data_IF_609381556209
#
_entry.id   IF_609381556209
#
_cell.length_a   1.000
_cell.length_b   1.000
_cell.length_c   1.000
_cell.angle_alpha   90.00
_cell.angle_beta   90.00
_cell.angle_gamma   90.00
#
_symmetry.space_group_name_H-M   'P 1'
#
loop_
_entity.id
_entity.type
_entity.pdbx_description
1 polymer ?
#
# COMPACT_ATOMS: atom_id res chain seq x y z
N UNK A 1 -17.80 25.21 17.44
CA UNK A 1 -17.78 24.82 16.10
C UNK A 1 -17.38 23.62 15.82
N UNK A 2 -16.11 23.50 15.93
CA UNK A 2 -15.43 22.52 15.86
C UNK A 2 -15.27 21.16 16.37
N UNK A 3 -15.44 21.64 17.69
CA UNK A 3 -15.46 20.40 18.53
C UNK A 3 -16.82 19.86 19.00
N UNK A 4 -18.02 20.57 17.93
CA UNK A 4 -18.96 19.39 17.89
C UNK A 4 -19.01 19.19 16.17
N UNK A 5 -18.58 19.45 15.65
CA UNK A 5 -18.40 19.11 13.98
C UNK A 5 -17.74 17.77 14.26
N UNK A 6 -16.37 17.48 14.66
CA UNK A 6 -15.69 16.53 15.23
C UNK A 6 -16.59 15.44 15.76
N UNK A 7 -17.44 15.87 17.00
CA UNK A 7 -18.40 15.07 17.78
C UNK A 7 -19.37 14.20 17.02
N UNK A 8 -19.96 15.01 15.88
CA UNK A 8 -20.50 14.19 15.17
C UNK A 8 -19.97 13.61 14.07
N UNK A 9 -18.57 13.82 13.72
CA UNK A 9 -18.05 12.75 13.24
C UNK A 9 -17.77 11.80 13.69
N UNK A 10 -17.49 11.60 14.83
CA UNK A 10 -17.04 10.33 15.69
C UNK A 10 -18.09 9.84 15.80
N UNK A 11 -19.46 10.26 16.67
CA UNK A 11 -20.75 9.95 16.47
C UNK A 11 -21.11 9.51 15.20
N UNK A 12 -20.89 9.70 14.26
CA UNK A 12 -21.13 9.20 12.98
C UNK A 12 -20.53 8.18 12.57
N UNK A 13 -19.41 7.95 12.94
CA UNK A 13 -18.69 6.77 12.52
C UNK A 13 -19.59 5.54 12.53
N UNK A 14 -19.95 4.91 12.12
CA UNK A 14 -20.50 3.78 11.90
C UNK A 14 -19.55 2.94 10.81
N UNK A 15 -19.54 1.51 11.46
CA UNK A 15 -18.99 0.60 10.21
C UNK A 15 -19.89 0.53 8.92
N UNK A 16 -19.19 0.81 8.04
CA UNK A 16 -19.80 0.21 6.92
C UNK A 16 -20.09 -0.85 6.67
N UNK A 17 -20.68 -1.44 5.99
CA UNK A 17 -21.07 -2.92 5.83
C UNK A 17 -20.91 -3.03 3.70
N UNK A 18 -19.77 -2.81 4.08
CA UNK A 18 -19.37 -3.14 2.19
C UNK A 18 -19.30 -4.21 1.82
N UNK A 19 -19.31 -5.13 2.58
CA UNK A 19 -19.31 -6.87 1.87
C UNK A 19 -20.71 -6.94 1.17
N UNK A 20 -22.03 -6.63 2.20
CA UNK A 20 -23.27 -6.45 1.92
C UNK A 20 -23.51 -5.29 0.71
N UNK A 21 -23.31 -4.06 0.78
CA UNK A 21 -23.21 -3.17 -0.89
C UNK A 21 -22.49 -3.66 -1.70
N UNK A 22 -21.44 -4.39 -1.73
CA UNK A 22 -21.25 -5.11 -3.00
C UNK A 22 -21.73 -6.10 -3.62
N UNK A 23 -22.16 -6.84 -2.50
CA UNK A 23 -22.97 -8.00 -2.87
C UNK A 23 -24.34 -7.44 -3.42
N UNK A 24 -24.75 -6.04 -2.73
CA UNK A 24 -26.01 -5.92 -4.03
C UNK A 24 -26.12 -4.83 -4.75
N UNK A 25 -24.64 -4.73 -5.44
CA UNK A 25 -24.10 -4.29 -6.35
C UNK A 25 -24.48 -4.82 -7.88
N UNK A 26 -23.12 -6.08 -7.41
CA UNK A 26 -23.06 -7.47 -7.91
C UNK A 26 -24.40 -8.48 -8.68
N UNK A 27 -25.36 -8.02 -7.45
CA UNK A 27 -26.61 -9.02 -8.09
C UNK A 27 -27.17 -8.36 -8.79
N UNK A 28 -27.08 -7.37 -9.33
CA UNK A 28 -27.64 -6.43 -10.36
C UNK A 28 -29.27 -6.01 -9.92
N UNK A 29 -29.21 -5.77 -9.07
CA UNK A 29 -30.74 -5.53 -8.17
C UNK A 29 -30.51 -3.69 -8.04
N UNK A 30 -29.17 -3.25 -7.96
CA UNK A 30 -29.19 -2.02 -7.60
C UNK A 30 -29.61 -0.76 -8.81
N UNK A 31 -29.38 -1.22 -10.22
CA UNK A 31 -29.51 -0.87 -11.11
C UNK A 31 -28.72 -0.08 -11.73
N UNK A 32 -27.47 -0.17 -10.88
CA UNK A 32 -26.32 0.78 -11.77
C UNK A 32 -25.51 0.33 -12.70
N UNK A 33 -25.82 -1.14 -13.42
CA UNK A 33 -25.59 -1.43 -14.59
C UNK A 33 -26.30 -0.61 -15.67
N UNK A 34 -27.49 -0.15 -15.36
CA UNK A 34 -27.92 0.74 -16.38
C UNK A 34 -27.63 2.64 -17.00
N UNK A 35 -26.74 2.57 -15.32
CA UNK A 35 -26.16 3.99 -15.50
C UNK A 35 -25.02 4.15 -15.27
N UNK A 36 -24.30 3.31 -15.42
CA UNK A 36 -22.74 2.91 -15.85
C UNK A 36 -22.13 1.93 -16.31
N UNK A 37 -20.46 2.68 -17.01
CA UNK A 37 -20.36 2.05 -17.99
C UNK A 37 -19.05 1.08 -17.31
N UNK A 38 -18.65 0.90 -16.09
CA UNK A 38 -17.87 0.22 -15.29
C UNK A 38 -17.83 0.17 -13.76
N UNK A 39 -17.76 -0.67 -12.86
CA UNK A 39 -17.96 -0.86 -11.39
C UNK A 39 -16.65 -1.02 -10.86
N UNK A 40 -15.50 -0.56 -10.69
CA UNK A 40 -14.45 -0.23 -9.97
C UNK A 40 -14.59 -0.88 -7.96
N UNK A 41 -13.94 -1.80 -7.93
CA UNK A 41 -13.39 -2.18 -6.80
C UNK A 41 -12.05 -2.48 -6.30
N UNK A 42 -11.81 -1.44 -5.53
CA UNK A 42 -10.18 -0.90 -4.68
C UNK A 42 -10.77 -1.87 -3.00
N UNK A 43 -8.94 -2.59 -3.22
CA UNK A 43 -9.21 -3.14 -1.78
C UNK A 43 -8.07 -2.88 -1.08
N UNK A 44 -8.31 -2.73 0.47
CA UNK A 44 -7.03 -2.14 1.12
C UNK A 44 -5.42 -2.98 1.04
N UNK A 45 -5.96 -4.58 0.43
CA UNK A 45 -4.53 -5.20 0.88
C UNK A 45 -3.63 -4.99 -0.08
N UNK A 46 -2.69 -4.63 0.10
CA UNK A 46 -1.21 -4.38 -0.40
C UNK A 46 -1.00 -5.42 -1.60
N UNK A 47 -0.71 -4.68 -2.21
CA UNK A 47 0.26 -5.35 -3.94
C UNK A 47 1.24 -5.02 -4.04
N UNK A 48 2.41 -6.48 -3.73
CA UNK A 48 3.59 -5.96 -3.19
C UNK A 48 4.48 -7.08 -4.27
N UNK A 49 5.09 -6.83 -5.08
CA UNK A 49 6.00 -6.80 -6.34
C UNK A 49 7.43 -6.43 -5.93
N UNK A 50 8.12 -7.85 -6.87
CA UNK A 50 9.53 -7.51 -6.68
C UNK A 50 10.16 -7.54 -8.13
N UNK A 51 11.07 -7.16 -8.28
CA UNK A 51 11.89 -7.54 -9.12
C UNK A 51 13.09 -8.14 -8.65
N UNK A 52 13.69 -9.45 -9.37
CA UNK A 52 14.54 -10.04 -9.29
C UNK A 52 16.04 -10.55 -9.86
N UNK A 53 15.85 -9.77 -11.22
CA UNK A 53 16.94 -10.32 -12.13
C UNK A 53 18.30 -9.65 -11.75
N UNK A 54 18.23 -8.23 -11.18
CA UNK A 54 19.41 -7.31 -10.37
C UNK A 54 19.51 -7.59 -9.40
N UNK A 55 18.57 -8.64 -8.26
CA UNK A 55 19.35 -8.72 -6.56
C UNK A 55 17.22 -8.82 -6.27
N UNK A 56 16.81 -8.22 -5.22
CA UNK A 56 15.99 -8.11 -4.53
C UNK A 56 15.70 -6.53 -4.29
N UNK A 57 14.60 -6.38 -5.44
CA UNK A 57 14.53 -4.58 -5.48
C UNK A 57 12.47 -4.51 -5.41
N UNK A 58 12.42 -4.09 -4.39
CA UNK A 58 10.90 -3.84 -4.60
C UNK A 58 10.62 -2.98 -5.32
N UNK A 59 9.21 -3.34 -6.11
CA UNK A 59 8.93 -2.11 -7.43
C UNK A 59 7.45 -1.85 -6.85
N UNK A 60 6.86 -2.74 -6.08
CA UNK A 60 5.91 -1.56 -5.39
C UNK A 60 5.30 -2.22 -4.54
N UNK A 61 4.48 -1.64 -3.12
CA UNK A 61 4.58 -0.26 -3.22
C UNK A 61 6.03 0.27 -3.40
N UNK A 62 6.34 1.36 -3.76
CA UNK A 62 7.70 2.53 -3.83
C UNK A 62 8.33 2.64 -2.74
N UNK A 63 9.18 2.34 -2.62
CA UNK A 63 9.95 2.84 -1.41
C UNK A 63 11.02 3.77 -1.36
N UNK A 64 11.17 4.20 -2.68
CA UNK A 64 12.28 5.43 -3.80
C UNK A 64 12.37 6.60 -2.71
N UNK A 65 11.34 7.59 -2.73
CA UNK A 65 11.25 8.48 -1.95
C UNK A 65 11.46 8.44 0.13
N UNK A 66 11.25 7.37 0.46
CA UNK A 66 11.46 6.53 1.80
C UNK A 66 12.93 6.50 1.97
N UNK A 67 13.48 5.91 0.96
CA UNK A 67 15.05 5.83 0.86
C UNK A 67 15.76 6.63 0.82
N UNK A 68 15.60 7.69 -0.38
CA UNK A 68 16.40 8.85 -0.47
C UNK A 68 15.80 9.72 0.68
N UNK A 69 15.54 9.96 1.74
CA UNK A 69 15.22 10.30 2.90
C UNK A 69 14.70 11.50 2.87
N UNK A 70 13.60 11.56 1.39
CA UNK A 70 12.83 12.80 1.08
C UNK A 70 11.53 12.60 1.82
N UNK A 71 11.09 11.10 2.39
CA UNK A 71 9.69 11.10 3.13
C UNK A 71 9.85 10.27 3.72
N UNK A 72 9.48 10.49 5.65
CA UNK A 72 9.25 9.79 6.49
C UNK A 72 9.06 8.38 6.28
N UNK A 73 9.41 7.17 6.13
CA UNK A 73 8.91 5.64 6.20
C UNK A 73 7.48 5.47 6.40
N UNK A 74 7.32 6.72 7.10
CA UNK A 74 6.17 5.75 8.50
C UNK A 74 4.47 7.16 7.55
N UNK A 75 4.41 7.61 6.60
CA UNK A 75 3.88 8.30 6.44
C UNK A 75 2.52 7.96 5.38
N UNK A 76 3.05 6.72 5.02
CA UNK A 76 1.75 5.60 4.66
C UNK A 76 0.05 5.88 5.44
N UNK A 77 0.00 6.15 6.78
CA UNK A 77 -1.37 6.64 7.09
C UNK A 77 -1.72 7.50 7.31
N UNK A 78 -0.91 8.57 6.70
CA UNK A 78 -1.15 10.06 6.91
C UNK A 78 -1.99 10.21 5.86
N UNK A 79 -2.83 11.23 5.80
CA UNK A 79 -3.63 12.21 4.10
C UNK A 79 -2.61 13.02 3.75
N UNK A 80 -1.50 12.96 4.11
CA UNK A 80 -0.41 13.55 2.98
C UNK A 80 0.58 12.29 2.54
N UNK A 81 0.42 11.60 2.96
CA UNK A 81 1.49 10.49 2.84
C UNK A 81 0.16 9.66 2.00
N UNK A 82 -0.95 9.82 1.86
CA UNK A 82 -1.62 8.93 0.69
C UNK A 82 -2.16 10.18 -0.59
N UNK A 83 -2.20 11.72 0.03
CA UNK A 83 -1.60 12.34 -1.21
C UNK A 83 -0.75 12.29 -2.30
N UNK A 84 0.59 12.09 -1.44
CA UNK A 84 1.81 11.80 -2.13
C UNK A 84 2.43 10.73 -2.43
N UNK A 85 1.29 9.39 -2.06
CA UNK A 85 1.90 8.06 -2.73
C UNK A 85 1.87 8.17 -4.48
N UNK A 86 2.94 8.62 -5.03
CA UNK A 86 3.14 8.10 -6.37
C UNK A 86 3.64 6.19 -6.79
N UNK A 87 1.92 5.78 -6.29
CA UNK A 87 1.95 4.44 -6.77
C UNK A 87 2.32 4.33 -8.55
N UNK A 88 3.42 3.57 -8.63
CA UNK A 88 3.44 3.37 -10.44
C UNK A 88 2.87 2.08 -10.93
N UNK A 89 1.63 1.18 -10.04
CA UNK A 89 0.32 0.76 -10.28
C UNK A 89 -0.69 0.58 -10.17
N UNK A 90 -1.59 0.69 -10.91
CA UNK A 90 -2.77 1.30 -11.32
C UNK A 90 -3.85 0.08 -12.03
N UNK A 91 -5.26 0.22 -11.60
CA UNK A 91 -6.00 -0.90 -11.83
C UNK A 91 -6.64 -0.35 -12.82
N UNK A 92 -6.64 -1.60 -14.11
CA UNK A 92 -7.16 -0.51 -14.73
C UNK A 92 -8.67 -1.24 -15.38
N UNK A 93 -9.63 -0.02 -16.16
CA UNK A 93 -10.79 -0.31 -16.19
C UNK A 93 -10.95 -2.06 -16.56
N UNK A 94 -12.09 -2.28 -15.84
CA UNK A 94 -12.63 -3.90 -16.27
C UNK A 94 -13.43 -4.34 -17.47
N UNK A 95 -13.55 -3.16 -17.97
CA UNK A 95 -14.66 -3.12 -19.26
C UNK A 95 -13.33 -2.80 -20.25
N UNK A 96 -13.70 -3.79 -21.17
CA UNK A 96 -12.59 -4.05 -22.29
C UNK A 96 -13.14 -3.04 -23.16
N UNK A 97 -14.01 -2.39 -23.93
CA UNK A 97 -14.35 -1.82 -24.90
C UNK A 97 -13.91 -0.34 -24.29
N UNK A 98 -14.23 0.12 -23.57
CA UNK A 98 -13.71 1.01 -22.49
C UNK A 98 -12.29 1.18 -23.02
N UNK A 99 -11.63 0.62 -22.41
CA UNK A 99 -10.04 0.20 -22.45
C UNK A 99 -9.61 0.43 -23.30
N UNK A 100 -10.56 -0.16 -24.82
CA UNK A 100 -10.13 -0.04 -25.95
C UNK A 100 -10.01 1.21 -26.51
N UNK A 101 -10.93 1.55 -25.96
CA UNK A 101 -11.48 3.53 -26.59
C UNK A 101 -10.70 4.53 -25.93
N UNK A 102 -10.21 3.82 -24.85
CA UNK A 102 -8.74 5.04 -23.94
C UNK A 102 -7.40 4.87 -24.23
N UNK A 103 -7.07 3.83 -25.10
CA UNK A 103 -5.99 3.27 -25.04
C UNK A 103 -5.37 2.51 -26.55
N UNK A 104 -4.19 3.56 -26.88
CA UNK A 104 -3.58 2.68 -28.38
C UNK A 104 -2.77 1.91 -28.40
N UNK A 105 -2.56 0.57 -28.62
CA UNK A 105 -1.91 -0.61 -28.16
C UNK A 105 -0.37 0.03 -29.50
N UNK A 106 0.68 0.44 -28.91
CA UNK A 106 2.10 0.59 -29.21
C UNK A 106 2.55 -0.47 -29.21
N UNK A 107 2.96 -1.45 -28.46
CA UNK A 107 3.26 -2.63 -28.93
C UNK A 107 2.88 -3.82 -27.82
N UNK A 108 3.15 -5.41 -28.25
CA UNK A 108 2.80 -6.32 -27.47
C UNK A 108 1.03 -6.08 -27.70
N UNK A 109 0.31 -6.70 -26.73
CA UNK A 109 -1.56 -6.68 -26.36
C UNK A 109 -1.79 -6.09 -25.11
N UNK A 110 -3.09 -6.11 -25.08
CA UNK A 110 -3.85 -6.18 -23.95
C UNK A 110 -3.63 -7.16 -23.25
N UNK A 111 -3.54 -7.24 -21.35
CA UNK A 111 -3.35 -8.03 -20.81
C UNK A 111 -4.55 -9.28 -20.69
N UNK A 112 -4.41 -10.49 -20.65
CA UNK A 112 -5.96 -11.24 -20.94
C UNK A 112 -5.97 -12.25 -19.41
N UNK A 113 -4.83 -12.48 -18.77
CA UNK A 113 -4.37 -13.32 -17.91
C UNK A 113 -4.45 -12.68 -16.25
N UNK A 114 -4.53 -12.91 -15.09
CA UNK A 114 -4.84 -12.02 -14.37
C UNK A 114 -3.24 -11.71 -13.67
N UNK A 115 -2.28 -12.15 -14.29
CA UNK A 115 -0.36 -11.79 -13.60
C UNK A 115 -0.17 -10.95 -15.17
N UNK A 116 -0.97 -10.34 -16.09
CA UNK A 116 -0.37 -9.97 -17.06
C UNK A 116 -0.60 -8.27 -16.51
N UNK A 117 0.52 -7.39 -17.14
CA UNK A 117 -0.10 -6.04 -16.72
C UNK A 117 0.70 -5.77 -18.41
N UNK A 118 0.24 -4.15 -18.22
CA UNK A 118 0.67 -2.95 -19.31
C UNK A 118 1.37 -1.88 -18.93
N UNK A 119 2.61 -1.63 -19.63
CA UNK A 119 3.07 -0.13 -18.69
C UNK A 119 2.13 1.16 -20.18
N UNK A 120 1.61 1.97 -18.72
CA UNK A 120 0.99 3.40 -19.78
C UNK A 120 1.82 4.32 -19.71
N UNK A 121 2.77 4.87 -21.15
CA UNK A 121 3.12 5.49 -21.66
C UNK A 121 2.46 6.71 -22.14
N UNK A 122 3.20 8.54 -22.15
CA UNK A 122 2.73 9.98 -21.85
C UNK A 122 2.41 9.18 -24.27
N UNK A 123 1.88 11.02 -24.60
CA UNK A 123 0.90 11.04 -26.27
C UNK A 123 2.67 10.63 -26.64
N UNK A 124 4.02 11.14 -26.49
CA UNK A 124 5.17 10.89 -26.95
C UNK A 124 5.64 9.84 -26.86
N UNK A 125 5.57 8.46 -25.97
CA UNK A 125 6.04 7.63 -25.64
C UNK A 125 7.02 7.24 -24.86
N UNK A 126 6.52 8.59 -23.97
CA UNK A 126 7.76 8.89 -22.81
C UNK A 126 7.24 8.45 -21.34
N UNK A 127 8.13 8.01 -20.24
CA UNK A 127 7.83 7.85 -19.21
C UNK A 127 8.64 8.62 -18.09
N UNK A 128 8.52 8.72 -16.96
CA UNK A 128 9.34 9.50 -15.97
C UNK A 128 10.63 8.73 -15.58
N UNK A 129 11.77 9.40 -15.06
CA UNK A 129 12.78 9.31 -14.48
C UNK A 129 12.37 8.53 -13.13
N UNK A 130 11.16 8.54 -12.21
CA UNK A 130 10.79 7.96 -11.14
C UNK A 130 10.31 6.94 -11.75
N UNK A 131 9.50 6.45 -12.83
CA UNK A 131 9.26 5.18 -13.11
C UNK A 131 10.24 4.13 -13.31
N UNK A 132 11.36 4.82 -14.05
CA UNK A 132 12.76 3.91 -14.30
C UNK A 132 12.99 3.73 -13.15
N UNK A 133 13.27 4.07 -12.26
CA UNK A 133 14.22 3.92 -10.97
C UNK A 133 13.04 3.41 -10.20
N UNK A 134 11.88 3.12 -10.19
CA UNK A 134 10.96 2.27 -9.58
C UNK A 134 10.63 0.95 -10.13
N UNK A 135 10.86 0.54 -11.66
CA UNK A 135 10.89 -0.38 -11.82
C UNK A 135 12.38 -0.83 -12.56
N UNK A 136 13.22 -0.81 -11.77
CA UNK A 136 14.55 -1.16 -11.34
C UNK A 136 15.23 -0.74 -13.16
N UNK A 137 14.80 0.22 -13.85
CA UNK A 137 15.16 0.60 -15.03
C UNK A 137 16.83 1.05 -15.21
N UNK A 138 16.65 2.03 -13.65
CA UNK A 138 17.59 2.31 -13.44
C UNK A 138 18.19 2.39 -11.95
N UNK A 139 19.42 2.62 -12.05
CA UNK A 139 20.06 1.93 -10.76
C UNK A 139 19.26 3.42 -9.48
N UNK A 140 18.64 2.54 -8.83
CA UNK A 140 18.06 3.60 -7.48
C UNK A 140 19.00 3.57 -6.02
N UNK A 141 20.07 2.69 -6.33
CA UNK A 141 21.21 2.49 -5.39
C UNK A 141 22.32 3.68 -5.44
N UNK A 142 22.89 3.50 -6.94
CA UNK A 142 23.33 5.09 -7.02
C UNK A 142 23.16 6.08 -6.76
N UNK A 143 21.64 6.51 -7.34
CA UNK A 143 21.01 7.35 -6.92
C UNK A 143 20.99 8.16 -5.53
N UNK A 144 20.92 6.71 -4.85
CA UNK A 144 20.98 7.02 -2.84
C UNK A 144 21.94 7.46 -2.77
N UNK A 145 23.57 6.64 -3.18
CA UNK A 145 24.69 7.10 -2.41
C UNK A 145 24.58 8.32 -2.81
N UNK A 146 24.46 9.06 -4.24
CA UNK A 146 24.46 10.47 -4.96
C UNK A 146 24.02 11.34 -4.02
N UNK A 147 22.71 11.39 -3.36
CA UNK A 147 22.03 12.42 -2.02
C UNK A 147 22.81 12.13 -1.29
N UNK A 148 22.84 11.49 -0.47
CA UNK A 148 23.97 11.42 0.61
C UNK A 148 24.90 11.69 0.89
N UNK A 149 25.84 11.59 -0.88
CA UNK A 149 27.32 12.20 -0.82
C UNK A 149 26.90 13.88 -1.02
N UNK A 150 25.74 14.25 -1.81
CA UNK A 150 25.61 15.78 -1.77
C UNK A 150 25.13 16.50 -0.25
N UNK A 151 24.57 15.59 0.36
CA UNK A 151 23.94 15.83 1.77
C UNK A 151 25.32 16.14 2.57
N UNK A 152 26.53 15.38 2.60
CA UNK A 152 28.00 15.57 3.19
C UNK A 152 28.54 16.31 2.25
N UNK A 153 28.05 17.42 1.69
CA UNK A 153 28.56 18.06 0.93
C UNK A 153 29.92 17.91 -0.40
N UNK A 154 29.71 17.14 -0.73
CA UNK A 154 30.93 16.04 -1.71
C UNK A 154 30.25 16.12 -3.22
N UNK A 155 30.59 16.75 -4.31
CA UNK A 155 30.90 17.22 -5.54
C UNK A 155 30.02 15.88 -6.11
N UNK A 156 28.58 15.76 -6.75
CA UNK A 156 28.27 14.43 -6.68
C UNK A 156 27.95 15.05 -8.41
N UNK A 157 27.71 13.76 -9.35
CA UNK A 157 27.18 14.07 -10.66
C UNK A 157 25.79 12.55 -10.60
N UNK A 158 24.96 13.53 -11.03
CA UNK A 158 23.78 12.50 -11.12
C UNK A 158 23.41 12.65 -12.38
N UNK A 159 23.54 10.88 -13.11
CA UNK A 159 23.15 10.97 -14.57
C UNK A 159 22.09 11.76 -14.92
N UNK A 160 21.90 12.65 -15.72
CA UNK A 160 20.72 13.25 -16.34
C UNK A 160 20.98 13.31 -17.72
N UNK A 161 21.49 11.67 -18.29
CA UNK A 161 21.27 11.45 -19.28
C UNK A 161 19.79 11.12 -19.94
N UNK A 162 19.43 10.99 -21.26
CA UNK A 162 18.32 10.40 -21.33
C UNK A 162 18.11 9.19 -21.84
N UNK A 163 17.37 8.41 -21.12
CA UNK A 163 17.69 6.59 -21.60
C UNK A 163 16.38 6.75 -22.58
N UNK A 164 16.91 5.58 -23.50
CA UNK A 164 15.83 4.98 -24.23
C UNK A 164 16.09 3.47 -24.05
N UNK A 165 14.66 2.61 -24.13
CA UNK A 165 14.75 1.15 -24.01
C UNK A 165 13.43 0.90 -25.03
N UNK A 166 14.13 0.21 -26.10
CA UNK A 166 13.10 -1.32 -27.01
C UNK A 166 12.02 -1.32 -26.25
N UNK A 167 10.89 -1.22 -27.13
CA UNK A 167 9.95 -1.97 -26.57
C UNK A 167 9.93 -3.56 -26.17
N UNK A 168 11.39 -4.06 -26.64
CA UNK A 168 11.33 -5.99 -26.76
C UNK A 168 12.21 -5.71 -25.22
N UNK A 169 12.85 -4.74 -24.47
CA UNK A 169 13.44 -4.16 -23.29
C UNK A 169 12.04 -4.57 -22.34
N UNK A 170 11.05 -3.94 -22.60
CA UNK A 170 9.92 -3.48 -21.66
C UNK A 170 8.96 -5.00 -21.86
N UNK A 171 8.94 -5.23 -22.54
CA UNK A 171 7.71 -6.79 -22.69
C UNK A 171 8.75 -7.61 -22.10
N UNK A 172 10.24 -7.73 -21.88
CA UNK A 172 10.83 -8.51 -21.61
C UNK A 172 10.61 -8.49 -19.96
N UNK A 173 10.10 -7.48 -19.26
CA UNK A 173 10.13 -7.27 -18.01
C UNK A 173 9.28 -8.12 -17.30
N UNK A 174 9.60 -8.80 -15.99
CA UNK A 174 9.18 -9.85 -15.39
C UNK A 174 9.41 -9.47 -13.74
N UNK A 175 8.15 -9.23 -13.39
CA UNK A 175 8.31 -9.16 -11.77
C UNK A 175 7.69 -10.54 -11.11
N UNK A 176 7.64 -10.71 -9.59
CA UNK A 176 7.08 -11.47 -8.59
C UNK A 176 6.19 -11.27 -7.96
N UNK A 177 5.12 -11.59 -6.89
CA UNK A 177 4.30 -10.92 -6.47
C UNK A 177 4.23 -12.21 -4.96
N UNK A 178 4.38 -10.85 -3.95
CA UNK A 178 4.59 -11.31 -2.61
C UNK A 178 3.07 -10.91 -1.88
N UNK A 179 3.10 -11.93 -0.99
CA UNK A 179 2.00 -11.83 0.02
C UNK A 179 2.67 -11.56 1.22
N UNK A 180 1.79 -10.91 2.19
CA UNK A 180 2.32 -10.75 3.63
C UNK A 180 2.13 -11.74 4.14
N UNK A 181 1.31 -12.54 4.08
CA UNK A 181 1.54 -13.89 4.44
C UNK A 181 2.35 -14.84 4.08
N UNK A 182 3.12 -14.42 2.78
CA UNK A 182 4.31 -15.48 2.22
C UNK A 182 5.73 -15.28 3.40
N UNK A 183 5.69 -13.71 4.19
CA UNK A 183 6.89 -13.37 4.84
C UNK A 183 6.71 -14.61 6.07
N UNK A 184 5.37 -14.78 6.30
CA UNK A 184 5.47 -15.39 7.85
C UNK A 184 6.02 -16.98 7.62
N UNK A 185 7.04 -17.90 8.30
CA UNK A 185 6.70 -19.59 8.75
C UNK A 185 6.91 -19.99 9.98
N UNK A 186 6.50 -21.47 10.19
CA UNK A 186 6.43 -21.71 11.54
C UNK A 186 7.58 -22.66 11.58
N UNK A 187 7.86 -21.77 12.74
CA UNK A 187 9.00 -22.60 13.29
C UNK A 187 9.00 -23.05 14.72
N UNK A 188 9.06 -24.12 15.15
CA UNK A 188 8.70 -24.35 16.48
C UNK A 188 7.29 -24.61 16.98
N UNK A 189 6.56 -24.52 16.21
CA UNK A 189 5.27 -24.23 16.77
C UNK A 189 4.70 -22.53 16.46
N UNK A 190 5.43 -21.68 16.14
CA UNK A 190 5.51 -20.47 16.52
C UNK A 190 5.39 -19.49 14.74
N UNK A 191 4.85 -18.54 14.41
CA UNK A 191 4.87 -17.76 13.32
C UNK A 191 5.78 -16.84 13.49
N UNK A 192 7.05 -17.13 12.69
CA UNK A 192 8.44 -16.68 12.63
C UNK A 192 8.45 -15.30 11.39
N UNK A 193 8.20 -14.23 12.02
CA UNK A 193 8.78 -12.96 10.63
C UNK A 193 9.91 -12.92 9.73
N UNK A 194 9.88 -13.35 8.89
CA UNK A 194 11.39 -13.08 7.91
C UNK A 194 11.26 -12.36 6.63
N UNK A 195 10.28 -11.39 6.78
CA UNK A 195 10.14 -10.18 6.34
C UNK A 195 11.91 -8.80 5.74
N UNK A 196 12.34 -9.27 6.85
CA UNK A 196 13.42 -8.68 6.65
C UNK A 196 14.99 -9.39 6.36
N UNK A 197 14.45 -11.19 6.11
CA UNK A 197 15.73 -11.92 5.71
C UNK A 197 15.37 -12.24 4.16
N UNK A 198 16.45 -11.41 3.75
CA UNK A 198 16.40 -11.15 2.12
C UNK A 198 16.78 -12.66 1.22
N UNK A 199 17.71 -13.75 2.03
CA UNK A 199 18.02 -15.01 1.15
C UNK A 199 16.11 -15.23 1.73
N UNK A 200 15.64 -15.47 2.79
CA UNK A 200 14.16 -16.34 2.34
C UNK A 200 13.71 -15.96 1.54
N UNK A 201 13.24 -14.16 1.27
CA UNK A 201 12.54 -13.50 0.44
C UNK A 201 12.75 -14.07 -0.94
N UNK A 202 14.35 -14.09 -1.23
CA UNK A 202 14.41 -14.69 -2.72
C UNK A 202 14.24 -16.19 -3.41
N UNK A 203 14.25 -17.03 -1.77
CA UNK A 203 13.74 -18.00 -2.37
C UNK A 203 12.21 -18.47 -2.10
N UNK A 204 11.42 -17.75 -1.57
CA UNK A 204 9.85 -17.72 -1.64
C UNK A 204 9.73 -16.74 -3.12
N UNK A 205 10.27 -15.98 -3.54
CA UNK A 205 9.71 -15.28 -4.83
C UNK A 205 10.26 -15.67 -6.18
N UNK A 206 11.08 -16.69 -6.02
CA UNK A 206 11.79 -17.57 -6.95
C UNK A 206 10.37 -18.57 -7.33
N UNK A 207 9.56 -19.06 -6.19
CA UNK A 207 8.54 -20.30 -6.14
C UNK A 207 7.08 -18.97 -6.69
N UNK A 208 7.40 -17.95 -6.08
CA UNK A 208 5.71 -17.38 -6.40
C UNK A 208 5.37 -16.89 -8.10
N UNK A 209 4.01 -16.60 -7.75
CA UNK A 209 3.51 -16.01 -9.19
C UNK A 209 4.33 -14.69 -9.81
N UNK A 210 4.64 -15.08 -11.45
CA UNK A 210 5.33 -14.03 -12.29
C UNK A 210 4.45 -13.24 -12.61
N UNK A 211 4.98 -11.82 -12.90
CA UNK A 211 3.86 -10.82 -13.55
C UNK A 211 4.82 -10.76 -14.88
N UNK A 212 4.03 -10.43 -15.72
CA UNK A 212 4.73 -10.64 -17.25
C UNK A 212 4.30 -9.07 -17.85
N UNK A 213 4.94 -7.98 -18.58
CA UNK A 213 4.47 -7.01 -18.89
C UNK A 213 4.06 -7.77 -20.80
N UNK A 214 3.65 -7.45 -20.73
CA UNK A 214 2.68 -7.70 -22.15
C UNK A 214 2.22 -6.98 -23.35
N UNK A 215 2.19 -5.78 -22.59
CA UNK A 215 1.88 -4.32 -24.07
C UNK A 215 2.64 -3.15 -22.97
N UNK A 216 2.36 -2.61 -24.07
CA UNK A 216 3.02 -0.72 -23.89
C UNK A 216 1.10 -0.02 -24.44
N UNK A 217 0.93 0.61 -23.86
CA UNK A 217 -0.28 1.42 -24.11
C UNK A 217 -0.04 2.81 -24.07
N UNK A 218 -1.07 3.69 -24.77
CA UNK A 218 -0.70 5.34 -25.17
C UNK A 218 -1.90 5.63 -24.71
N UNK A 219 -2.30 6.76 -24.48
CA UNK A 219 -3.77 7.56 -24.72
C UNK A 219 -4.08 7.37 -26.07
N UNK A 220 -5.49 7.13 -26.29
CA UNK A 220 -6.02 7.02 -27.77
C UNK A 220 -6.34 8.73 -27.89
N UNK A 221 -6.59 9.02 -29.15
CA UNK A 221 -6.41 10.41 -29.82
C UNK A 221 -7.67 10.98 -29.41
N UNK A 222 -7.86 11.85 -28.49
CA UNK A 222 -8.94 12.35 -27.79
C UNK A 222 -9.63 12.32 -26.49
N UNK A 223 -8.76 10.93 -26.20
CA UNK A 223 -9.20 10.26 -24.78
C UNK A 223 -9.49 11.20 -23.57
N UNK A 224 -10.13 11.38 -22.75
CA UNK A 224 -10.47 12.59 -21.78
C UNK A 224 -10.08 11.88 -20.65
N UNK A 225 -10.08 10.69 -20.57
CA UNK A 225 -9.41 9.55 -19.20
C UNK A 225 -8.08 9.15 -19.58
N UNK A 226 -7.26 9.04 -19.12
CA UNK A 226 -5.42 8.40 -19.05
C UNK A 226 -4.73 9.15 -19.72
N UNK A 227 -5.21 10.51 -20.25
CA UNK A 227 -3.90 11.67 -20.68
C UNK A 227 -3.35 11.91 -19.28
N UNK A 228 -3.25 12.04 -17.95
CA UNK A 228 -2.91 11.98 -16.79
C UNK A 228 -1.78 10.65 -16.17
N UNK A 229 -2.03 10.00 -16.87
CA UNK A 229 -1.50 8.27 -15.85
C UNK A 229 -0.52 8.07 -17.17
N UNK A 230 1.12 8.84 -17.41
CA UNK A 230 1.95 8.01 -17.68
C UNK A 230 3.39 7.51 -16.78
N UNK A 231 3.77 6.61 -16.98
CA UNK A 231 4.38 5.85 -16.43
C UNK A 231 4.33 5.27 -15.42
N UNK A 232 3.30 4.46 -15.50
CA UNK A 232 2.60 3.69 -14.30
C UNK A 232 2.20 2.58 -15.60
N UNK A 233 2.12 1.31 -14.29
CA UNK A 233 1.92 -0.33 -14.55
C UNK A 233 0.55 -0.38 -14.23
N UNK A 234 -0.41 -0.69 -15.78
CA UNK A 234 -1.66 -1.10 -15.33
C UNK A 234 -1.72 -2.49 -15.22
N UNK A 235 -2.67 -3.12 -14.36
CA UNK A 235 -2.83 -3.96 -13.88
C UNK A 235 -4.55 -4.31 -13.88
N UNK A 236 -5.24 -5.75 -14.24
CA UNK A 236 -6.56 -5.94 -14.13
C UNK A 236 -6.92 -6.16 -12.89
N UNK A 237 -8.34 -5.46 -12.61
CA UNK A 237 -8.69 -6.27 -11.63
C UNK A 237 -8.74 -7.71 -11.08
N UNK A 238 -8.61 -8.66 -11.45
CA UNK A 238 -8.32 -10.15 -11.09
C UNK A 238 -6.83 -10.54 -10.85
N UNK A 239 -6.21 -10.09 -10.69
CA UNK A 239 -4.93 -9.73 -10.31
C UNK A 239 -4.74 -9.45 -8.98
N UNK A 240 -5.64 -8.58 -8.03
CA UNK A 240 -6.07 -8.64 -6.83
C UNK A 240 -7.18 -9.46 -5.96
N UNK A 241 -7.96 -9.55 -7.08
CA UNK A 241 -8.76 -11.18 -6.49
C UNK A 241 -8.24 -12.16 -6.20
N UNK A 242 -6.83 -12.99 -6.93
CA UNK A 242 -6.36 -13.54 -7.04
C UNK A 242 -5.22 -13.74 -5.63
N UNK A 243 -4.96 -12.58 -5.74
CA UNK A 243 -3.79 -11.42 -4.34
C UNK A 243 -4.60 -12.56 -2.89
N UNK A 244 -6.12 -11.10 -2.83
CA UNK A 244 -7.26 -12.14 -1.66
C UNK A 244 -7.49 -13.31 -1.32
N UNK A 245 -7.48 -14.29 -2.35
CA UNK A 245 -7.87 -15.39 -2.65
C UNK A 245 -6.45 -16.10 -2.28
N UNK A 246 -5.31 -16.07 -2.49
CA UNK A 246 -4.61 -16.47 -1.87
C UNK A 246 -3.98 -15.80 -0.56
N UNK A 247 -4.11 -14.93 0.14
CA UNK A 247 -4.24 -14.46 1.62
C UNK A 247 -4.96 -15.26 2.28
N UNK A 248 -6.63 -15.22 1.80
CA UNK A 248 -7.47 -15.73 2.93
C UNK A 248 -7.77 -17.02 2.84
N UNK A 249 -6.39 -17.91 1.44
CA UNK A 249 -6.29 -19.61 1.87
C UNK A 249 -5.28 -19.62 2.81
N UNK A 250 -4.58 -18.32 3.17
CA UNK A 250 -2.94 -18.83 4.07
C UNK A 250 -3.53 -19.43 5.22
N UNK A 251 -2.77 -20.26 5.84
CA UNK A 251 -3.01 -20.97 7.03
C UNK A 251 -2.75 -19.85 7.89
N UNK A 252 -1.87 -18.94 8.61
CA UNK A 252 -1.79 -18.29 9.49
C UNK A 252 -3.30 -17.38 9.69
N UNK A 253 -3.60 -17.29 8.62
CA UNK A 253 -5.12 -15.85 8.22
C UNK A 253 -6.58 -17.11 9.05
N UNK A 254 -6.23 -17.96 8.70
CA UNK A 254 -7.23 -18.76 8.98
C UNK A 254 -7.19 -19.79 10.51
N UNK A 255 -5.69 -19.21 10.67
CA UNK A 255 -5.66 -20.04 12.70
C UNK A 255 -5.89 -18.77 13.19
N UNK A 256 -5.90 -17.04 12.50
CA UNK A 256 -6.40 -16.42 13.69
C UNK A 256 -7.55 -15.91 13.07
N UNK A 257 -8.13 -16.58 11.71
CA UNK A 257 -9.90 -16.55 12.00
C UNK A 257 -10.38 -17.21 12.68
N UNK A 258 -9.96 -18.57 13.02
CA UNK A 258 -10.91 -19.31 13.62
C UNK A 258 -10.62 -19.18 15.44
N UNK A 259 -9.91 -18.53 15.85
CA UNK A 259 -9.80 -18.12 16.91
C UNK A 259 -9.58 -16.42 17.07
N UNK A 260 -10.56 -15.15 17.06
CA UNK A 260 -10.28 -14.16 17.47
C UNK A 260 -10.28 -13.59 18.71
N UNK A 261 -9.94 -14.33 19.61
CA UNK A 261 -9.38 -14.29 21.15
C UNK A 261 -8.23 -14.07 21.05
N UNK A 262 -7.31 -14.91 20.57
CA UNK A 262 -5.61 -15.76 20.68
C UNK A 262 -5.17 -14.67 19.98
N UNK A 263 -4.15 -14.10 19.75
CA UNK A 263 -2.73 -13.88 18.75
C UNK A 263 -2.25 -14.65 17.94
N UNK A 264 -2.28 -14.65 16.89
CA UNK A 264 -1.73 -15.87 16.17
C UNK A 264 -0.17 -15.78 16.48
N UNK A 265 0.45 -14.96 16.58
CA UNK A 265 1.87 -14.46 16.72
C UNK A 265 2.34 -14.84 17.80
N UNK A 266 2.02 -14.60 18.85
CA UNK A 266 2.53 -14.85 20.11
C UNK A 266 1.36 -16.39 21.20
N UNK A 267 0.60 -17.15 20.54
CA UNK A 267 -0.04 -17.57 20.91
C UNK A 267 -0.90 -17.37 22.25
N UNK A 268 -1.12 -15.92 22.88
CA UNK A 268 -2.03 -15.25 23.96
C UNK A 268 -2.65 -15.11 23.80
N UNK A 269 -3.94 -15.09 24.47
CA UNK A 269 -4.86 -14.06 24.72
C UNK A 269 -4.70 -12.45 23.86
N UNK A 270 -5.37 -11.91 23.28
CA UNK A 270 -5.24 -10.34 22.78
C UNK A 270 -5.40 -9.79 24.50
N UNK A 271 -4.68 -8.82 24.82
CA UNK A 271 -5.10 -8.11 25.66
C UNK A 271 -6.03 -7.29 25.55
N UNK A 272 -7.28 -7.65 26.17
CA UNK A 272 -8.48 -6.78 26.01
C UNK A 272 -8.32 -5.49 27.13
N UNK A 273 -7.64 -4.81 26.91
CA UNK A 273 -7.94 -3.16 27.14
C UNK A 273 -8.89 -2.99 26.59
N UNK A 274 -10.27 -2.87 27.73
CA UNK A 274 -11.58 -2.39 27.63
C UNK A 274 -11.32 -0.77 27.11
N UNK A 275 -11.44 -0.72 26.20
CA UNK A 275 -11.17 1.26 25.71
C UNK A 275 -12.21 2.04 26.40
N UNK A 276 -11.99 2.61 27.34
CA UNK A 276 -12.09 2.95 28.02
C UNK A 276 -13.02 4.15 27.61
N UNK A 277 -14.05 4.66 27.80
CA UNK A 277 -14.86 5.57 27.27
C UNK A 277 -13.87 7.05 27.84
N UNK A 278 -13.10 7.64 28.93
CA UNK A 278 -12.96 8.76 29.31
C UNK A 278 -11.36 8.11 29.67
N UNK A 279 -10.42 8.64 28.99
CA UNK A 279 -8.83 8.78 29.43
C UNK A 279 -8.70 10.11 30.26
N UNK A 280 -7.87 10.03 31.35
CA UNK A 280 -7.36 11.40 32.26
C UNK A 280 -5.80 11.68 31.05
N UNK A 281 -5.42 12.75 31.36
CA UNK A 281 -4.18 13.25 31.13
C UNK A 281 -2.95 12.56 32.15
N UNK A 282 -3.57 12.03 32.88
CA UNK A 282 -2.57 10.80 33.69
C UNK A 282 -2.22 9.79 33.28
N UNK A 283 -3.04 8.76 32.75
CA UNK A 283 -2.86 7.68 32.19
C UNK A 283 -2.19 7.86 30.52
N UNK A 284 -2.67 8.80 29.93
CA UNK A 284 -1.72 9.33 28.55
C UNK A 284 -0.33 9.63 29.03
N UNK A 285 -0.11 10.31 29.82
CA UNK A 285 1.70 10.72 30.50
C UNK A 285 1.99 9.43 30.95
N UNK A 286 1.20 8.09 31.20
CA UNK A 286 1.83 7.00 32.26
C UNK A 286 2.18 6.06 30.71
N UNK A 287 1.07 6.11 29.80
CA UNK A 287 1.51 5.33 28.82
C UNK A 287 2.42 5.91 27.63
N UNK A 288 2.46 7.36 27.69
CA UNK A 288 3.80 7.88 27.02
C UNK A 288 5.26 7.55 27.36
N UNK A 289 5.10 7.37 29.31
CA UNK A 289 6.16 7.06 29.38
C UNK A 289 6.80 5.67 29.09
N UNK A 290 6.35 4.86 28.34
CA UNK A 290 6.60 3.59 27.91
C UNK A 290 6.98 3.37 26.63
N UNK A 291 6.83 4.59 25.91
CA UNK A 291 7.07 4.47 24.30
C UNK A 291 8.79 5.43 24.56
N UNK A 292 9.27 4.48 23.45
CA UNK A 292 10.50 5.48 22.78
C UNK A 292 10.90 6.61 23.10
N UNK A 293 11.72 7.23 23.21
CA UNK A 293 12.10 8.49 23.46
C UNK A 293 11.71 9.71 22.27
N UNK A 294 11.31 9.09 20.96
CA UNK A 294 11.27 10.01 19.84
C UNK A 294 9.88 9.91 19.41
N UNK A 295 8.70 8.98 20.03
CA UNK A 295 7.72 8.43 19.93
C UNK A 295 6.62 9.38 20.83
N UNK A 296 7.54 9.37 22.43
CA UNK A 296 6.73 10.23 23.04
C UNK A 296 7.32 11.87 23.13
N UNK A 297 8.33 12.36 22.43
CA UNK A 297 8.43 13.74 21.79
C UNK A 297 7.56 14.02 20.97
N UNK A 298 6.75 13.01 20.00
CA UNK A 298 5.98 13.29 19.30
C UNK A 298 4.51 13.32 19.85
N UNK A 299 4.32 12.36 20.45
CA UNK A 299 2.68 12.36 21.02
C UNK A 299 2.66 13.89 22.30
N UNK A 300 4.05 14.27 23.09
CA UNK A 300 4.00 15.50 23.81
C UNK A 300 3.39 16.72 22.56
N UNK A 301 4.27 17.24 21.72
CA UNK A 301 3.93 17.27 20.49
C UNK A 301 2.05 17.91 20.00
N UNK A 302 2.09 16.54 19.87
CA UNK A 302 0.00 16.70 19.54
C UNK A 302 -0.67 17.54 20.40
N UNK A 303 0.15 16.39 22.32
CA UNK A 303 -0.81 17.36 23.10
C UNK A 303 -1.30 18.62 23.28
N UNK A 304 0.37 19.44 23.15
CA UNK A 304 0.34 20.78 23.62
C UNK A 304 -0.30 21.16 21.95
N UNK A 305 0.04 20.88 20.54
CA UNK A 305 -0.85 21.65 19.51
C UNK A 305 -2.26 21.57 19.87
N UNK A 306 -2.81 20.67 20.86
CA UNK A 306 -4.64 20.28 21.01
C UNK A 306 -5.17 21.28 21.82
N UNK A 307 -4.12 21.33 22.92
CA UNK A 307 -4.26 22.32 24.10
C UNK A 307 -4.19 23.74 23.89
N UNK A 308 -3.80 24.12 22.11
CA UNK A 308 -3.17 25.59 22.09
C UNK A 308 -4.62 25.64 20.88
N UNK A 309 -5.18 25.10 20.46
CA UNK A 309 -6.88 25.06 20.27
C UNK A 309 -7.86 25.35 21.56
N UNK A 310 -7.66 25.18 22.71
CA UNK A 310 -8.49 24.95 23.19
C UNK A 310 -9.37 23.88 24.19
N UNK A 311 -8.69 23.23 23.55
CA UNK A 311 -9.63 21.35 23.94
C UNK A 311 -8.75 21.19 25.22
N UNK A 312 -9.94 20.57 26.07
CA UNK A 312 -9.98 20.24 27.43
C UNK A 312 -8.69 19.06 27.24
N UNK A 313 -8.15 18.71 28.59
CA UNK A 313 -7.14 17.71 29.18
C UNK A 313 -7.83 16.17 28.70
N UNK A 314 -8.78 15.85 29.38
CA UNK A 314 -9.92 14.93 29.02
C UNK A 314 -10.03 14.25 27.75
N UNK A 315 -10.50 15.25 27.24
CA UNK A 315 -10.68 14.66 25.41
C UNK A 315 -9.53 14.84 24.77
N UNK A 316 -8.59 15.71 24.87
CA UNK A 316 -7.03 14.93 24.36
C UNK A 316 -6.55 13.75 24.71
N UNK A 317 -6.45 13.56 26.35
CA UNK A 317 -5.91 12.41 26.75
C UNK A 317 -7.21 11.17 25.85
N UNK A 318 -8.36 11.30 25.78
CA UNK A 318 -9.08 10.20 25.41
C UNK A 318 -8.83 10.29 23.98
N UNK A 319 -9.05 10.93 23.05
CA UNK A 319 -8.51 10.86 21.89
C UNK A 319 -7.04 10.32 21.49
N UNK A 320 -6.20 10.57 21.91
CA UNK A 320 -4.65 10.10 21.80
C UNK A 320 -4.52 8.80 22.22
N UNK A 321 -5.28 8.25 24.20
CA UNK A 321 -4.98 7.20 24.25
C UNK A 321 -5.98 6.01 23.18
N UNK A 322 -6.89 6.39 22.70
CA UNK A 322 -7.91 5.47 21.69
C UNK A 322 -7.04 5.53 20.46
N UNK A 323 -6.48 6.67 19.53
CA UNK A 323 -5.93 6.50 18.68
C UNK A 323 -4.30 5.95 18.53
N UNK A 324 -3.62 6.18 19.84
CA UNK A 324 -2.52 5.50 20.04
C UNK A 324 -3.27 3.32 20.31
N UNK A 325 -4.02 2.51 21.13
CA UNK A 325 -4.81 2.01 21.33
C UNK A 325 -5.44 1.42 20.49
N UNK A 326 -5.41 1.97 19.36
CA UNK A 326 -6.29 1.13 17.97
C UNK A 326 -5.80 1.20 17.04
N UNK A 327 -3.86 1.95 17.22
CA UNK A 327 -2.97 2.03 16.49
C UNK A 327 -1.64 0.55 16.81
N UNK A 328 -2.17 0.20 18.20
CA UNK A 328 -1.36 -0.82 18.20
C UNK A 328 -1.09 -1.74 17.35
N UNK A 329 -0.08 -1.56 16.40
CA UNK A 329 0.20 -2.51 15.56
C UNK A 329 0.47 -4.12 15.93
N UNK A 330 -0.60 -5.22 15.75
CA UNK A 330 -0.12 -6.21 16.25
C UNK A 330 -0.73 -7.03 17.93
N UNK A 331 -1.29 -5.96 17.91
CA UNK A 331 -1.93 -6.52 19.52
C UNK A 331 -3.55 -6.31 19.55
N UNK A 332 -3.80 -6.67 18.49
CA UNK A 332 -5.20 -6.55 18.35
C UNK A 332 -5.95 -7.75 16.93
N UNK A 333 -6.80 -8.39 17.27
CA UNK A 333 -7.22 -9.01 16.04
C UNK A 333 -7.43 -8.79 14.94
N UNK A 334 -8.18 -7.26 14.53
CA UNK A 334 -7.93 -6.47 13.39
C UNK A 334 -6.66 -6.17 12.81
N UNK A 335 -5.62 -5.73 13.72
CA UNK A 335 -4.47 -5.25 13.31
C UNK A 335 -3.55 -6.38 12.83
N UNK A 336 -4.09 -7.85 14.10
CA UNK A 336 -3.17 -9.27 13.02
C UNK A 336 -3.86 -8.93 11.65
N UNK A 337 -5.07 -9.05 11.25
CA UNK A 337 -5.78 -9.21 10.11
C UNK A 337 -4.82 -8.42 8.81
N UNK A 338 -4.92 -7.20 9.64
CA UNK A 338 -4.06 -5.66 8.94
C UNK A 338 -2.71 -6.27 8.19
N UNK A 339 -1.92 -6.33 9.35
CA UNK A 339 -0.53 -7.14 9.14
C UNK A 339 -0.40 -8.43 8.37
N UNK A 340 -1.55 -9.06 7.92
CA UNK A 340 -1.26 -10.30 7.27
C UNK A 340 -1.77 -9.97 6.20
N UNK A 341 -2.60 -8.53 5.35
CA UNK A 341 -2.82 -8.65 4.54
C UNK A 341 -4.81 -8.28 4.07
N UNK A 342 -5.19 -8.77 5.32
CA UNK A 342 -6.70 -8.80 5.20
C UNK A 342 -7.19 -7.44 5.27
#
# INVERSE_FOLDING_TARGET
VMGSMMDSMIQGSKTNNLADFKAWLDSGESGMEELTTDITYTYSTPLTVYRTDNGLQKVNPSTLFSDLGVMPADTSGTLLGQSMQMDVWTQLTGNEDLLKAQYDVVAGRLPEQYNEVVLLVGEDNRITDYTLYTLGLLDAQALQDAVEAAARGEDVSIDTEVHSYSYDDILSLRFRLLTNTDCFVRQDGQWVDKSDDEAYLLNVLNGSDEIAVVGILRPAEGATTGSGQSGVIGYRADLMTHLLDRVNSAEIVREQQADPTVDVFTGLPFEQEELKDVYTMEELLAYAAQLPAEAQQELMGYVSSMQATGMDDGTIATQLMRAALSQSDGATYTGNLKRLGV
#
